data_IF_884321261653
#
_entry.id   IF_884321261653
#
_cell.length_a   1.000
_cell.length_b   1.000
_cell.length_c   1.000
_cell.angle_alpha   90.00
_cell.angle_beta   90.00
_cell.angle_gamma   90.00
#
_symmetry.space_group_name_H-M   'P 1'
#
loop_
_entity.id
_entity.type
_entity.pdbx_description
1 polymer ?
#
# COMPACT_ATOMS: atom_id res chain seq x y z
N UNK A 1 11.18 9.18 5.11
CA UNK A 1 10.26 7.91 5.43
C UNK A 1 10.23 7.77 7.08
N UNK A 2 9.12 7.43 6.93
CA UNK A 2 8.49 7.39 7.86
C UNK A 2 7.09 5.73 7.69
N UNK A 3 7.99 4.71 8.84
CA UNK A 3 7.02 3.52 8.72
C UNK A 3 5.68 3.58 9.42
N UNK A 4 4.25 3.16 8.29
CA UNK A 4 3.20 3.30 9.05
C UNK A 4 2.87 1.74 9.97
N UNK A 5 2.70 0.43 9.29
CA UNK A 5 2.38 -0.39 9.06
C UNK A 5 3.02 -1.85 8.79
N UNK A 6 3.10 -2.57 9.02
CA UNK A 6 3.05 -4.21 8.27
C UNK A 6 1.39 -5.08 8.23
N UNK A 7 1.69 -5.29 6.88
CA UNK A 7 0.46 -6.06 6.02
C UNK A 7 0.52 -7.34 5.55
N UNK A 8 -0.31 -8.39 5.42
CA UNK A 8 -0.36 -9.48 4.65
C UNK A 8 -1.21 -9.22 3.20
N UNK A 9 -0.55 -9.09 2.16
CA UNK A 9 -1.33 -9.23 0.90
C UNK A 9 -1.29 -10.91 0.07
N UNK A 10 -2.89 -11.11 -0.22
CA UNK A 10 -2.80 -12.50 -0.86
C UNK A 10 -2.98 -11.88 -2.58
N UNK A 11 -2.18 -12.19 -2.98
CA UNK A 11 -1.69 -11.91 -4.97
C UNK A 11 -1.59 -13.49 -5.74
N UNK A 12 -2.18 -13.78 -6.53
CA UNK A 12 -2.26 -15.06 -7.03
C UNK A 12 -2.35 -16.28 -6.42
N UNK A 13 -2.90 -16.11 -4.79
CA UNK A 13 -3.57 -17.15 -4.04
C UNK A 13 -2.05 -17.06 -3.37
N UNK A 14 -1.30 -16.29 -3.25
CA UNK A 14 0.02 -16.24 -2.11
C UNK A 14 -0.07 -15.17 -1.43
N UNK A 15 0.02 -15.67 -0.21
CA UNK A 15 0.07 -14.93 1.12
C UNK A 15 1.51 -14.08 1.02
N UNK A 16 1.68 -12.63 1.06
CA UNK A 16 3.33 -12.12 1.20
C UNK A 16 2.78 -10.98 1.84
N UNK A 17 4.16 -10.68 3.05
CA UNK A 17 4.16 -9.97 3.79
C UNK A 17 4.94 -8.78 3.23
N UNK A 18 4.12 -7.39 3.36
CA UNK A 18 4.17 -5.96 2.69
C UNK A 18 4.70 -5.11 4.18
N UNK A 19 5.79 -4.13 3.86
CA UNK A 19 6.12 -3.25 4.93
C UNK A 19 5.37 -1.59 4.20
N UNK A 20 4.69 -1.10 4.76
CA UNK A 20 4.18 0.21 4.45
C UNK A 20 4.36 1.09 5.25
N UNK A 21 5.17 2.21 4.25
CA UNK A 21 5.56 3.35 4.88
C UNK A 21 5.18 4.68 3.91
N UNK A 22 5.55 6.18 4.48
CA UNK A 22 5.48 7.11 3.49
C UNK A 22 7.02 7.74 3.02
N UNK A 23 6.70 7.81 1.84
CA UNK A 23 8.33 8.65 1.55
C UNK A 23 7.63 9.20 -0.02
N UNK A 24 8.90 10.62 0.01
CA UNK A 24 8.47 10.79 -1.12
C UNK A 24 7.14 11.23 -2.15
N UNK A 25 6.43 11.65 -0.68
CA UNK A 25 5.14 12.37 -1.05
C UNK A 25 3.69 11.15 -1.68
N UNK A 26 4.41 9.75 -1.27
CA UNK A 26 3.93 8.43 -1.95
C UNK A 26 3.75 7.53 -0.72
N UNK A 27 2.72 6.66 -0.38
CA UNK A 27 2.58 5.44 0.01
C UNK A 27 3.09 4.45 -0.36
N UNK A 28 4.37 3.67 0.19
CA UNK A 28 4.59 2.16 -0.12
C UNK A 28 4.18 1.23 -0.04
N UNK A 29 3.54 0.53 -0.35
CA UNK A 29 4.07 -0.71 0.21
C UNK A 29 5.06 -1.97 -0.38
N UNK A 30 5.74 -1.81 0.10
CA UNK A 30 7.16 -3.10 -0.06
C UNK A 30 6.86 -4.48 0.11
N UNK A 31 7.08 -5.41 -0.58
CA UNK A 31 7.38 -6.86 -0.40
C UNK A 31 8.38 -7.02 0.76
N UNK A 32 8.52 -7.47 1.55
CA UNK A 32 9.88 -8.06 2.83
C UNK A 32 10.60 -9.29 2.38
N UNK A 33 9.66 -10.17 1.41
CA UNK A 33 10.82 -11.41 0.88
C UNK A 33 11.49 -11.06 -0.89
N UNK A 34 11.13 -9.71 -0.59
CA UNK A 34 11.80 -8.90 -2.01
C UNK A 34 11.00 -9.55 -2.97
N UNK A 35 10.00 -10.12 -3.51
CA UNK A 35 9.05 -11.00 -4.30
C UNK A 35 7.58 -10.75 -4.46
N UNK A 36 7.23 -9.53 -5.37
CA UNK A 36 5.83 -9.22 -5.48
C UNK A 36 6.09 -7.79 -6.12
N UNK A 37 5.14 -7.18 -6.21
CA UNK A 37 4.64 -5.57 -7.17
C UNK A 37 4.99 -5.00 -5.82
N UNK A 38 6.05 -3.97 -6.19
CA UNK A 38 5.76 -2.65 -5.32
C UNK A 38 4.63 -1.72 -5.67
N UNK A 39 3.15 -1.64 -4.59
CA UNK A 39 2.21 -0.27 -4.83
C UNK A 39 2.76 0.67 -4.07
N UNK A 40 2.89 1.79 -5.18
CA UNK A 40 2.74 3.00 -4.80
C UNK A 40 1.46 3.67 -4.93
N UNK A 41 1.20 4.38 -3.76
CA UNK A 41 -0.61 5.53 -4.00
C UNK A 41 -0.31 6.88 -3.57
N UNK A 42 -0.72 7.70 -4.25
CA UNK A 42 -0.58 9.20 -3.82
C UNK A 42 -2.03 9.30 -3.10
N UNK A 43 -2.13 10.35 -1.64
CA UNK A 43 -3.34 11.31 -1.92
C UNK A 43 -3.02 12.72 -2.44
N UNK A 44 -3.95 13.02 -3.02
CA UNK A 44 -4.21 14.67 -3.41
C UNK A 44 -5.81 14.80 -3.50
N UNK A 45 -5.82 16.09 -2.90
CA UNK A 45 -7.32 16.62 -2.91
C UNK A 45 -8.16 15.86 -2.49
N UNK A 46 -7.84 14.72 -1.76
CA UNK A 46 -8.90 13.78 -0.87
C UNK A 46 -9.10 12.33 -1.42
N UNK A 47 -8.42 11.85 -2.70
CA UNK A 47 -8.07 10.99 -3.49
C UNK A 47 -7.16 10.13 -3.79
N UNK A 48 -7.20 9.11 -3.75
CA UNK A 48 -6.21 8.07 -3.84
C UNK A 48 -5.71 7.94 -5.61
N UNK A 49 -3.87 8.02 -5.62
CA UNK A 49 -3.75 7.69 -6.88
C UNK A 49 -3.11 7.26 -7.01
N UNK A 50 -3.14 5.85 -7.79
CA UNK A 50 -1.90 5.35 -8.08
C UNK A 50 -0.77 5.77 -8.92
N UNK A 51 0.24 5.17 -8.32
CA UNK A 51 1.67 5.58 -9.61
C UNK A 51 2.14 4.37 -9.88
N UNK A 52 1.75 3.15 -9.41
CA UNK A 52 2.31 2.13 -10.32
C UNK A 52 1.02 1.94 -10.86
N UNK A 53 1.63 1.08 -12.40
CA UNK A 53 0.65 0.56 -12.44
C UNK A 53 0.30 -1.28 -12.69
N UNK A 54 -0.37 -1.33 -11.36
CA UNK A 54 -0.64 -2.42 -10.99
C UNK A 54 -2.05 -3.25 -10.62
N UNK A 55 -2.31 -4.47 -10.72
CA UNK A 55 -3.87 -4.87 -11.04
C UNK A 55 -4.81 -3.98 -9.93
N UNK A 56 -6.13 -3.78 -10.57
CA UNK A 56 -6.75 -2.93 -9.66
C UNK A 56 -7.51 -3.46 -7.87
N UNK A 57 -7.28 -4.74 -8.33
CA UNK A 57 -8.10 -5.41 -7.01
C UNK A 57 -7.48 -5.25 -5.92
N UNK A 58 -5.79 -5.30 -6.37
CA UNK A 58 -4.39 -5.30 -5.63
C UNK A 58 -4.47 -3.31 -4.89
N UNK A 59 -4.73 -2.44 -5.90
CA UNK A 59 -4.94 -1.26 -5.18
C UNK A 59 -5.66 -0.97 -4.76
N UNK A 60 -6.88 -1.33 -5.05
CA UNK A 60 -8.42 -1.16 -3.84
C UNK A 60 -7.84 -1.43 -2.45
N UNK A 61 -7.41 -2.76 -2.65
CA UNK A 61 -7.07 -3.48 -1.20
C UNK A 61 -5.88 -2.89 -0.63
N UNK A 62 -4.72 -2.34 -1.38
CA UNK A 62 -3.69 -1.24 -0.47
C UNK A 62 -4.89 0.01 0.13
N UNK A 63 -5.67 0.78 -0.86
CA UNK A 63 -6.22 1.41 -0.54
C UNK A 63 -7.33 1.56 0.64
N UNK A 64 -7.85 0.59 0.92
CA UNK A 64 -9.01 -0.04 1.99
C UNK A 64 -7.73 0.05 3.44
N UNK A 65 -6.76 -0.94 3.21
CA UNK A 65 -6.26 -0.33 4.24
C UNK A 65 -5.30 0.59 4.68
N UNK A 66 -5.48 1.50 4.25
CA UNK A 66 -4.43 2.96 3.72
C UNK A 66 -5.72 3.54 4.85
N UNK A 67 -7.30 3.76 4.30
CA UNK A 67 -8.02 4.24 5.09
C UNK A 67 -8.80 3.94 6.26
N UNK A 68 -8.22 2.40 6.37
CA UNK A 68 -7.64 1.92 7.82
C UNK A 68 -7.38 2.38 8.76
N UNK A 69 -6.06 2.56 8.35
CA UNK A 69 -4.98 2.62 9.29
C UNK A 69 -5.06 4.55 9.29
N UNK A 70 -5.33 5.34 8.19
CA UNK A 70 -5.26 6.85 8.61
C UNK A 70 -6.57 7.37 9.53
N UNK A 71 -7.70 6.70 9.08
CA UNK A 71 -8.85 7.20 10.45
C UNK A 71 -8.68 6.17 11.87
N UNK A 72 -7.81 5.40 12.11
CA UNK A 72 -7.43 5.19 13.36
C UNK A 72 -6.33 5.68 13.96
N UNK A 73 -6.03 6.65 13.32
CA UNK A 73 -4.59 7.67 13.96
C UNK A 73 -5.80 9.00 14.18
N UNK A 74 -6.70 8.85 14.09
CA UNK A 74 -7.64 10.36 14.72
C UNK A 74 -8.54 9.94 15.88
#
# INVERSE_FOLDING_TARGET
MEHLFKTQLTIDGRSRHYDVFFADDDYHFKPLDGEGPEVLLRREEDEWHPRSQQDEELTQTCIGLLDTYLLSQH
#
